data_IF_168728850509
#
_entry.id   IF_168728850509
#
_cell.length_a   1.000
_cell.length_b   1.000
_cell.length_c   1.000
_cell.angle_alpha   90.00
_cell.angle_beta   90.00
_cell.angle_gamma   90.00
#
_symmetry.space_group_name_H-M   'P 1'
#
loop_
_entity.id
_entity.type
_entity.pdbx_description
1 polymer ?
#
# COMPACT_ATOMS: atom_id res chain seq x y z
N UNK A 1 -10.48 -35.09 -3.04
CA UNK A 1 -10.58 -34.01 -1.75
C UNK A 1 -9.09 -34.60 -0.92
N UNK A 2 -8.06 -33.58 -1.84
CA UNK A 2 -6.54 -33.75 -1.86
C UNK A 2 -6.25 -31.70 -1.10
N UNK A 3 -5.74 -31.90 0.19
CA UNK A 3 -4.71 -31.30 0.50
C UNK A 3 -5.34 -30.93 2.42
N UNK A 4 -5.43 -32.01 2.76
CA UNK A 4 -5.02 -31.36 4.29
C UNK A 4 -3.64 -32.57 4.62
N UNK A 5 -2.27 -31.74 3.79
CA UNK A 5 -1.26 -32.19 4.52
C UNK A 5 -0.66 -31.49 5.95
N UNK A 6 0.35 -32.32 6.98
CA UNK A 6 0.58 -31.65 8.30
C UNK A 6 0.99 -30.21 7.88
N UNK A 7 1.59 -29.71 6.98
CA UNK A 7 2.32 -28.52 6.70
C UNK A 7 0.90 -27.93 6.75
N UNK A 8 -0.23 -27.76 5.57
CA UNK A 8 -1.64 -26.62 5.76
C UNK A 8 -2.40 -27.21 7.52
N UNK A 9 -2.42 -27.92 7.87
CA UNK A 9 -2.79 -28.02 8.98
C UNK A 9 -2.01 -27.12 10.26
N UNK A 10 -0.57 -27.32 9.80
CA UNK A 10 0.08 -26.18 10.87
C UNK A 10 0.16 -24.88 10.33
N UNK A 11 -0.16 -24.62 8.87
CA UNK A 11 0.05 -23.38 8.62
C UNK A 11 -1.72 -22.52 9.35
N UNK A 12 -2.84 -23.18 8.95
CA UNK A 12 -4.18 -23.09 9.54
C UNK A 12 -3.90 -22.81 11.06
N UNK A 13 -3.75 -23.78 12.32
CA UNK A 13 -3.18 -23.25 13.23
C UNK A 13 -2.26 -22.04 13.58
N UNK A 14 -1.02 -21.98 12.89
CA UNK A 14 0.18 -20.70 13.24
C UNK A 14 -1.31 -19.38 12.72
N UNK A 15 -1.78 -19.47 11.47
CA UNK A 15 -2.69 -18.55 10.89
C UNK A 15 -3.91 -18.06 12.10
N UNK A 16 -4.18 -19.04 12.48
CA UNK A 16 -5.61 -18.74 14.00
C UNK A 16 -4.57 -18.15 15.27
N UNK A 17 -3.62 -18.78 15.76
CA UNK A 17 -2.89 -18.04 16.59
C UNK A 17 -2.20 -16.58 15.86
N UNK A 18 -1.86 -15.94 15.28
CA UNK A 18 -1.86 -14.93 14.40
C UNK A 18 -2.94 -13.76 15.00
N UNK A 19 -4.17 -14.53 14.35
CA UNK A 19 -4.93 -13.31 14.48
C UNK A 19 -5.41 -13.50 15.87
N UNK A 20 -5.36 -14.41 17.25
CA UNK A 20 -5.55 -14.16 18.22
C UNK A 20 -4.79 -13.03 18.74
N UNK A 21 -3.10 -13.34 18.51
CA UNK A 21 -2.55 -12.48 19.12
C UNK A 21 -2.84 -10.86 18.89
N UNK A 22 -3.29 -10.85 17.27
CA UNK A 22 -3.90 -9.82 16.74
C UNK A 22 -4.66 -9.28 17.29
N UNK A 23 -5.70 -9.64 17.68
CA UNK A 23 -7.45 -9.07 18.62
C UNK A 23 -6.60 -8.36 20.06
N UNK A 24 -5.72 -8.96 20.35
CA UNK A 24 -4.98 -8.78 21.50
C UNK A 24 -3.96 -7.09 21.80
N UNK A 25 -4.00 -6.49 20.27
CA UNK A 25 -3.02 -5.94 20.22
C UNK A 25 -4.31 -4.32 19.33
N UNK A 26 -5.44 -4.73 19.44
CA UNK A 26 -6.87 -3.80 19.35
C UNK A 26 -6.63 -2.41 20.10
N UNK A 27 -6.98 -1.54 19.77
CA UNK A 27 -6.27 -0.11 20.46
C UNK A 27 -5.12 0.08 21.04
N UNK A 28 -4.25 -0.43 20.68
CA UNK A 28 -2.83 0.13 20.85
C UNK A 28 -2.37 1.03 20.03
N UNK A 29 -2.23 2.09 20.35
CA UNK A 29 -1.71 3.12 19.89
C UNK A 29 -0.40 2.81 19.35
N UNK A 30 -0.28 2.90 18.01
CA UNK A 30 1.34 2.56 17.45
C UNK A 30 1.53 4.86 16.45
N UNK A 31 3.05 4.33 17.00
CA UNK A 31 3.40 5.72 16.52
C UNK A 31 3.06 6.40 14.91
N UNK A 32 3.21 7.50 14.58
CA UNK A 32 2.89 8.00 13.25
C UNK A 32 4.41 8.20 12.97
N UNK A 33 4.79 7.76 11.65
CA UNK A 33 5.96 7.94 10.83
C UNK A 33 6.13 8.73 9.73
N UNK A 34 7.05 9.72 9.40
CA UNK A 34 7.38 10.84 8.56
C UNK A 34 7.61 9.76 7.33
N UNK A 35 7.00 9.88 5.85
CA UNK A 35 7.32 9.11 5.16
C UNK A 35 6.98 9.83 3.37
N UNK A 36 7.99 10.26 2.80
CA UNK A 36 7.83 10.43 1.47
C UNK A 36 7.38 9.87 0.40
N UNK A 37 6.57 10.64 -0.01
CA UNK A 37 5.48 9.90 -1.48
C UNK A 37 5.53 10.87 -2.39
N UNK A 38 5.68 10.32 -3.83
CA UNK A 38 5.84 11.07 -5.10
C UNK A 38 4.67 11.15 -5.20
N UNK A 39 4.70 12.67 -5.42
CA UNK A 39 3.50 13.63 -5.88
C UNK A 39 2.54 13.38 -6.25
N UNK A 40 2.83 12.63 -7.47
CA UNK A 40 1.54 11.79 -8.42
C UNK A 40 0.92 10.40 -7.77
N UNK A 41 1.52 10.31 -6.86
CA UNK A 41 1.15 8.90 -5.65
C UNK A 41 -0.19 9.60 -4.99
N UNK A 42 0.34 10.94 -4.17
CA UNK A 42 -0.19 11.49 -2.99
C UNK A 42 -1.11 11.92 -3.82
N UNK A 43 -1.16 12.69 -4.91
CA UNK A 43 -2.44 13.54 -5.44
C UNK A 43 -3.65 12.31 -6.07
N UNK A 44 -2.98 11.08 -5.58
CA UNK A 44 -4.31 10.03 -6.34
C UNK A 44 -5.11 9.48 -4.82
N UNK A 45 -4.25 9.79 -3.65
CA UNK A 45 -4.72 9.50 -2.47
C UNK A 45 -5.39 10.36 -2.43
N UNK A 46 -5.22 11.57 -2.88
CA UNK A 46 -6.32 12.75 -1.78
C UNK A 46 -7.21 12.64 -3.25
N UNK A 47 -7.25 12.07 -4.28
CA UNK A 47 -8.50 11.89 -5.14
C UNK A 47 -9.26 11.06 -4.67
N UNK A 48 -8.72 9.66 -3.98
CA UNK A 48 -9.72 8.51 -3.57
C UNK A 48 -10.22 8.71 -2.57
N UNK A 49 -9.67 9.76 -1.26
CA UNK A 49 -10.43 10.63 -0.36
C UNK A 49 -11.36 11.68 -0.73
N UNK A 50 -11.44 12.20 -1.66
CA UNK A 50 -12.28 13.01 -2.03
C UNK A 50 -13.79 11.99 -2.83
N UNK A 51 -13.44 11.33 -3.61
CA UNK A 51 -14.30 10.56 -4.41
C UNK A 51 -14.94 9.75 -3.19
N UNK A 52 -14.97 9.58 -1.98
CA UNK A 52 -15.66 8.81 -0.63
C UNK A 52 -17.27 8.93 -0.89
N UNK A 53 -16.95 10.41 -1.21
CA UNK A 53 -18.58 11.15 -0.71
C UNK A 53 -19.87 10.56 -1.78
N UNK A 54 -18.91 10.25 -3.27
CA UNK A 54 -19.39 10.28 -4.64
C UNK A 54 -20.23 8.85 -4.31
N UNK A 55 -19.59 7.84 -3.45
CA UNK A 55 -19.76 6.12 -3.72
C UNK A 55 -21.64 6.16 -3.00
N UNK A 56 -22.25 6.52 -4.08
CA UNK A 56 -24.10 5.77 -3.45
C UNK A 56 -24.00 4.29 -3.87
N UNK A 57 -24.01 3.56 -3.02
CA UNK A 57 -25.16 2.20 -3.08
C UNK A 57 -25.04 0.99 -2.33
N UNK A 58 -25.75 -0.35 -2.23
CA UNK A 58 -25.49 -1.30 -1.31
C UNK A 58 -23.95 -1.71 -1.79
N UNK A 59 -23.65 -2.49 -0.60
CA UNK A 59 -22.26 -3.21 -2.10
C UNK A 59 -22.67 -4.93 -2.13
N UNK A 60 -23.98 -5.29 -1.48
CA UNK A 60 -24.17 -6.17 -1.97
C UNK A 60 -24.00 -7.24 -1.29
N UNK A 61 -23.19 -8.84 -1.44
CA UNK A 61 -23.25 -9.61 -0.73
C UNK A 61 -21.41 -9.41 -1.28
N UNK A 62 -20.48 -9.43 -0.13
CA UNK A 62 -18.97 -9.13 -0.54
C UNK A 62 -18.42 -10.62 -0.42
N UNK A 63 -17.78 -11.04 -1.43
CA UNK A 63 -16.85 -12.21 -1.37
C UNK A 63 -15.21 -11.53 -0.51
N UNK A 64 -14.47 -12.82 -0.51
CA UNK A 64 -13.10 -12.43 0.15
C UNK A 64 -12.26 -11.28 -0.85
N UNK A 65 -12.34 -11.60 -2.01
CA UNK A 65 -11.50 -10.73 -3.23
C UNK A 65 -12.45 -9.43 -2.92
N UNK A 66 -13.21 -9.15 -2.93
CA UNK A 66 -14.17 -7.99 -3.25
C UNK A 66 -13.84 -7.15 -1.42
N UNK A 67 -13.98 -7.49 -0.58
CA UNK A 67 -13.30 -7.34 1.24
C UNK A 67 -12.49 -6.68 0.80
N UNK A 68 -11.22 -7.17 0.63
CA UNK A 68 -9.70 -6.96 -0.02
C UNK A 68 -9.99 -5.34 -0.41
N UNK A 69 -10.13 -5.45 -1.50
CA UNK A 69 -10.58 -4.24 -3.05
C UNK A 69 -11.32 -2.90 -1.67
N UNK A 70 -12.12 -3.25 -1.18
CA UNK A 70 -12.87 -2.42 -0.39
C UNK A 70 -11.85 -2.19 0.97
N UNK A 71 -11.09 -2.53 1.65
CA UNK A 71 -10.11 -2.42 2.36
C UNK A 71 -8.95 -1.74 1.72
N UNK A 72 -8.20 -2.52 0.79
CA UNK A 72 -7.09 -1.18 -0.18
C UNK A 72 -7.81 -0.43 -0.51
N UNK A 73 -9.00 0.19 -0.87
CA UNK A 73 -9.54 1.33 -1.39
C UNK A 73 -9.56 2.66 -0.11
N UNK A 74 -10.34 1.82 0.94
CA UNK A 74 -10.20 2.47 2.60
C UNK A 74 -8.93 3.26 2.87
N UNK A 75 -7.78 2.07 2.67
CA UNK A 75 -6.52 2.31 2.89
C UNK A 75 -6.16 3.65 2.28
N UNK A 76 -6.20 3.47 1.02
CA UNK A 76 -6.13 4.64 0.12
C UNK A 76 -6.74 6.18 0.42
N UNK A 77 -7.74 6.19 0.66
CA UNK A 77 -8.45 7.27 1.05
C UNK A 77 -7.93 7.75 2.11
N UNK A 78 -7.67 6.69 3.59
CA UNK A 78 -7.07 7.32 5.14
C UNK A 78 -5.44 7.82 4.68
N UNK A 79 -5.03 7.60 3.81
CA UNK A 79 -3.86 8.18 3.32
C UNK A 79 -3.94 9.28 2.46
N UNK A 80 -4.83 9.14 1.98
CA UNK A 80 -5.06 10.49 0.88
C UNK A 80 -5.91 11.99 1.99
N UNK A 81 -6.54 11.66 2.78
CA UNK A 81 -6.77 12.34 3.70
C UNK A 81 -5.51 12.90 4.78
N UNK A 82 -4.93 11.84 5.37
CA UNK A 82 -3.60 11.96 5.95
C UNK A 82 -2.75 13.45 5.16
N UNK A 83 -2.62 13.24 3.77
CA UNK A 83 -1.74 14.38 2.84
C UNK A 83 -2.65 15.40 2.62
N UNK A 84 -4.00 15.69 2.67
CA UNK A 84 -4.92 16.67 2.46
C UNK A 84 -4.70 17.59 3.57
N UNK A 85 -4.93 16.80 5.34
CA UNK A 85 -4.74 17.72 5.94
C UNK A 85 -3.29 18.38 6.53
N UNK A 86 -2.17 17.04 6.15
CA UNK A 86 -1.08 17.33 6.97
C UNK A 86 0.19 17.70 6.38
N UNK A 87 -0.16 17.22 4.23
CA UNK A 87 1.27 16.90 3.85
C UNK A 87 1.88 18.71 3.30
N UNK A 88 3.23 18.11 3.25
CA UNK A 88 3.75 18.97 2.71
C UNK A 88 4.65 18.81 1.53
N UNK A 89 4.34 20.04 0.24
CA UNK A 89 5.17 19.44 -1.00
C UNK A 89 6.25 19.80 -0.63
N UNK A 90 7.19 19.17 -0.83
CA UNK A 90 8.81 19.35 -1.23
C UNK A 90 9.31 19.02 -2.87
N UNK A 91 9.31 19.74 -3.32
CA UNK A 91 9.58 19.24 -4.95
C UNK A 91 8.66 18.38 -5.57
N UNK A 92 8.94 17.28 -6.20
CA UNK A 92 8.26 16.20 -6.81
C UNK A 92 7.44 15.08 -5.55
N UNK A 93 8.25 15.38 -4.27
CA UNK A 93 7.71 14.92 -3.21
C UNK A 93 6.43 15.27 -2.39
N UNK A 94 6.15 14.67 -1.54
CA UNK A 94 4.92 15.05 -0.24
C UNK A 94 5.53 14.26 1.18
N UNK A 95 5.48 15.66 1.68
CA UNK A 95 6.02 15.15 2.95
C UNK A 95 4.74 14.45 4.25
N UNK A 96 4.73 13.80 4.52
CA UNK A 96 3.55 13.43 5.79
C UNK A 96 3.52 12.44 6.64
N UNK A 97 3.00 12.68 7.76
CA UNK A 97 3.11 11.37 9.30
C UNK A 97 1.91 10.82 9.20
N UNK A 98 2.28 9.36 8.33
CA UNK A 98 1.43 8.50 8.44
C UNK A 98 0.98 7.49 10.02
N UNK A 99 0.11 7.05 10.11
CA UNK A 99 0.00 5.45 10.78
C UNK A 99 0.68 4.53 10.41
N UNK A 100 1.36 3.66 11.17
CA UNK A 100 2.65 2.35 10.68
C UNK A 100 1.70 1.60 10.14
N UNK A 101 0.54 1.32 10.51
CA UNK A 101 -0.45 0.55 9.79
C UNK A 101 -0.79 0.74 8.56
N UNK A 102 -0.89 2.16 8.35
CA UNK A 102 -1.44 2.68 6.92
C UNK A 102 -0.18 2.60 5.83
N UNK A 103 1.29 2.00 6.34
CA UNK A 103 1.95 2.04 5.97
C UNK A 103 2.97 0.58 5.51
N UNK A 104 2.25 -0.17 6.19
CA UNK A 104 2.32 -1.46 6.33
C UNK A 104 1.42 -2.50 5.01
N UNK A 105 -0.01 -1.55 5.71
CA UNK A 105 -1.08 -2.10 4.24
C UNK A 105 -1.09 -1.08 3.15
N UNK A 106 0.08 -0.54 2.98
CA UNK A 106 0.34 -0.02 1.43
C UNK A 106 1.08 -0.98 0.52
N UNK A 107 2.22 -1.15 1.55
CA UNK A 107 3.23 -2.30 1.15
C UNK A 107 2.71 -3.59 0.96
N UNK A 108 2.23 -4.34 1.79
CA UNK A 108 1.68 -5.65 1.44
C UNK A 108 0.84 -5.63 0.25
N UNK A 109 -0.12 -4.40 0.09
CA UNK A 109 -1.01 -3.91 -1.03
C UNK A 109 0.00 -3.99 -2.49
N UNK A 110 0.86 -3.51 -2.59
CA UNK A 110 1.82 -3.62 -3.15
C UNK A 110 2.76 -5.20 -3.49
N UNK A 111 2.72 -6.01 -3.00
CA UNK A 111 3.48 -7.40 -2.63
C UNK A 111 2.52 -7.95 -3.28
N UNK A 112 1.15 -7.91 -2.96
CA UNK A 112 0.06 -8.77 -3.55
C UNK A 112 -0.22 -8.64 -5.36
N UNK A 113 0.10 -7.73 -5.59
CA UNK A 113 -0.09 -7.58 -6.96
C UNK A 113 1.02 -8.12 -7.79
N UNK A 114 0.58 -8.91 -8.50
CA UNK A 114 1.53 -9.93 -9.47
C UNK A 114 2.27 -9.21 -10.03
N UNK A 115 3.99 -9.33 -10.01
CA UNK A 115 4.67 -8.04 -10.87
C UNK A 115 4.21 -7.16 -11.63
N UNK A 116 4.66 -5.48 -10.58
CA UNK A 116 4.78 -4.38 -11.31
C UNK A 116 5.95 -4.31 -12.09
N UNK A 117 5.83 -4.96 -13.72
CA UNK A 117 7.05 -5.24 -14.35
C UNK A 117 7.58 -4.06 -14.64
N UNK A 118 9.01 -4.38 -13.91
CA UNK A 118 9.76 -2.92 -13.99
C UNK A 118 10.00 -2.86 -15.10
N UNK A 119 10.05 -1.48 -15.88
CA UNK A 119 10.10 -0.86 -16.73
C UNK A 119 12.04 -0.19 -16.23
N UNK A 120 13.15 -1.16 -16.38
CA UNK A 120 13.88 -0.46 -16.57
C UNK A 120 14.19 0.17 -17.43
N UNK A 121 14.44 1.61 -17.70
CA UNK A 121 14.86 2.31 -18.68
C UNK A 121 16.00 1.95 -19.46
N UNK A 122 16.24 1.63 -20.72
CA UNK A 122 17.81 1.35 -20.85
C UNK A 122 18.70 2.56 -21.26
N UNK A 123 17.50 3.56 -21.72
CA UNK A 123 18.71 4.99 -21.63
C UNK A 123 19.48 6.02 -20.84
N UNK A 124 19.77 5.08 -19.60
CA UNK A 124 20.89 6.01 -18.83
C UNK A 124 22.41 5.33 -19.17
N UNK A 125 22.80 5.57 -20.18
CA UNK A 125 24.15 4.98 -20.39
C UNK A 125 24.48 5.24 -21.26
N UNK A 126 25.21 6.50 -21.37
CA UNK A 126 26.11 6.84 -22.13
C UNK A 126 26.49 8.36 -21.75
N UNK A 127 27.60 8.37 -21.00
CA UNK A 127 28.95 9.29 -21.30
C UNK A 127 29.92 9.52 -22.46
N UNK A 128 29.67 10.20 -23.80
CA UNK A 128 30.58 10.36 -24.57
C UNK A 128 31.63 10.96 -24.34
N UNK A 129 32.57 10.21 -25.52
CA UNK A 129 33.48 11.09 -26.01
C UNK A 129 35.15 11.07 -25.25
N UNK A 130 36.22 10.32 -25.81
CA UNK A 130 36.90 10.96 -26.04
C UNK A 130 37.77 9.65 -27.16
N UNK A 131 38.04 10.39 -28.14
CA UNK A 131 39.04 9.70 -29.20
C UNK A 131 40.14 10.65 -29.30
N UNK A 132 41.07 9.82 -29.27
CA UNK A 132 42.58 9.90 -29.33
C UNK A 132 43.03 9.13 -30.47
N UNK A 133 43.49 10.15 -30.97
CA UNK A 133 44.18 9.63 -32.36
C UNK A 133 45.57 8.66 -32.22
N UNK A 134 45.86 8.19 -32.48
CA UNK A 134 47.11 7.35 -33.45
C UNK A 134 47.06 6.93 -34.52
#
# INVERSE_FOLDING_TARGET
>A
MEDDTPRRRRYRRDSLALAELGAGLVGTTLPRIEVRLPRASADRAVAAWRALDEREGPLGGEDREQRRQRQRAGTLALIGLAVEERGRRVGDQVIVLLDAVLVVLAMEAADDEPERMVVTDPAVGAPGGHAVRG
#
